data_IF_017325321332
#
_entry.id   IF_017325321332
#
_cell.length_a   1.000
_cell.length_b   1.000
_cell.length_c   1.000
_cell.angle_alpha   90.00
_cell.angle_beta   90.00
_cell.angle_gamma   90.00
#
_symmetry.space_group_name_H-M   'P 1'
#
loop_
_entity.id
_entity.type
_entity.pdbx_description
1 polymer ?
#
# COMPACT_ATOMS: atom_id res chain seq x y z
N UNK A 1 -59.41 1.89 19.84
CA UNK A 1 -58.36 0.42 19.42
C UNK A 1 -57.60 1.00 20.29
N UNK A 2 -57.22 -1.18 21.38
CA UNK A 2 -56.07 -0.34 22.45
C UNK A 2 -54.18 -0.29 21.61
N UNK A 3 -54.11 0.57 21.23
CA UNK A 3 -52.85 0.70 20.30
C UNK A 3 -51.55 0.03 21.60
N UNK A 4 -51.47 0.04 23.13
CA UNK A 4 -50.60 -0.38 23.81
C UNK A 4 -50.50 -2.45 23.66
N UNK A 5 -51.64 -2.99 23.02
CA UNK A 5 -51.38 -3.66 22.76
C UNK A 5 -51.21 -4.51 21.37
N UNK A 6 -51.47 -3.79 21.03
CA UNK A 6 -51.22 -3.86 19.11
C UNK A 6 -49.48 -3.88 19.36
N UNK A 7 -48.93 -2.99 19.57
CA UNK A 7 -47.77 -2.27 19.69
C UNK A 7 -46.39 -3.44 20.28
N UNK A 8 -47.20 -4.21 21.58
CA UNK A 8 -46.69 -5.16 22.29
C UNK A 8 -46.55 -6.49 21.40
N UNK A 9 -47.56 -6.91 20.82
CA UNK A 9 -47.74 -7.68 19.52
C UNK A 9 -46.14 -7.86 18.54
N UNK A 10 -46.11 -6.27 18.22
CA UNK A 10 -45.66 -6.10 17.15
C UNK A 10 -43.94 -6.27 17.46
N UNK A 11 -43.74 -5.87 19.14
CA UNK A 11 -42.38 -5.67 18.96
C UNK A 11 -41.84 -7.45 19.88
N UNK A 12 -43.14 -8.08 20.03
CA UNK A 12 -42.84 -9.60 20.59
C UNK A 12 -42.26 -10.26 19.30
N UNK A 13 -42.97 -9.84 18.12
CA UNK A 13 -42.96 -10.55 16.72
C UNK A 13 -41.58 -10.15 16.45
N UNK A 14 -41.08 -8.43 16.69
CA UNK A 14 -39.52 -8.29 15.73
C UNK A 14 -38.45 -8.33 16.44
N UNK A 15 -38.41 -8.92 17.79
CA UNK A 15 -37.34 -8.42 18.95
C UNK A 15 -35.79 -8.70 18.02
N UNK A 16 -35.92 -10.32 17.42
CA UNK A 16 -34.84 -10.51 16.59
C UNK A 16 -34.03 -9.10 15.15
N UNK A 17 -35.41 -8.34 15.11
CA UNK A 17 -34.42 -7.53 13.90
C UNK A 17 -33.64 -6.81 14.96
N UNK A 18 -33.46 -6.52 16.72
CA UNK A 18 -32.66 -5.66 17.17
C UNK A 18 -30.95 -6.54 17.51
N UNK A 19 -31.08 -7.51 17.64
CA UNK A 19 -29.54 -8.33 17.33
C UNK A 19 -29.30 -8.45 16.17
N UNK A 20 -29.96 -8.72 15.27
CA UNK A 20 -29.30 -8.28 13.56
C UNK A 20 -28.79 -7.09 12.99
N UNK A 21 -29.62 -6.19 13.69
CA UNK A 21 -29.29 -4.98 13.36
C UNK A 21 -28.34 -4.05 14.49
N UNK A 22 -28.07 -4.69 15.45
CA UNK A 22 -27.00 -4.64 16.71
C UNK A 22 -25.29 -5.61 15.28
N UNK A 23 -25.87 -6.66 15.21
CA UNK A 23 -24.67 -6.93 14.41
C UNK A 23 -24.83 -6.49 12.80
N UNK A 24 -25.48 -6.20 12.30
CA UNK A 24 -25.22 -5.31 10.61
C UNK A 24 -24.25 -3.44 11.23
N UNK A 25 -24.65 -3.20 11.96
CA UNK A 25 -23.72 -2.09 12.65
C UNK A 25 -22.35 -2.30 13.25
N UNK A 26 -22.22 -3.64 13.63
CA UNK A 26 -20.85 -4.08 14.33
C UNK A 26 -20.43 -4.10 13.00
N UNK A 27 -21.07 -4.74 12.06
CA UNK A 27 -20.15 -5.35 10.66
C UNK A 27 -19.87 -4.31 9.73
N UNK A 28 -20.49 -2.63 10.05
CA UNK A 28 -20.12 -1.71 9.57
C UNK A 28 -18.83 -1.00 9.81
N UNK A 29 -18.45 -1.31 11.28
CA UNK A 29 -17.00 -0.78 11.66
C UNK A 29 -15.98 -0.78 11.15
N UNK A 30 -15.16 0.11 11.02
CA UNK A 30 -13.58 0.02 10.50
C UNK A 30 -12.98 -0.88 10.80
N UNK A 31 -13.19 -1.17 12.24
CA UNK A 31 -12.08 -2.33 12.86
C UNK A 31 -13.04 -3.85 12.04
N UNK A 32 -14.10 -4.04 11.85
CA UNK A 32 -14.30 -5.02 11.01
C UNK A 32 -13.91 -5.15 9.55
N UNK A 33 -14.09 -3.86 8.89
CA UNK A 33 -13.63 -3.89 7.50
C UNK A 33 -11.67 -4.08 7.57
N UNK A 34 -10.82 -4.11 8.40
CA UNK A 34 -9.37 -4.22 8.77
C UNK A 34 -9.21 -5.55 9.06
N UNK A 35 -9.98 -6.15 9.71
CA UNK A 35 -10.05 -7.70 10.09
C UNK A 35 -10.52 -8.40 8.94
N UNK A 36 -11.42 -8.48 8.30
CA UNK A 36 -11.59 -9.44 7.36
C UNK A 36 -10.79 -9.08 5.74
N UNK A 37 -10.11 -8.44 5.22
CA UNK A 37 -9.10 -7.79 4.65
C UNK A 37 -7.88 -8.82 4.88
N UNK A 38 -7.50 -9.07 6.19
CA UNK A 38 -6.29 -9.94 7.07
C UNK A 38 -6.72 -11.26 7.34
N UNK A 39 -7.90 -11.29 7.17
CA UNK A 39 -8.35 -12.74 7.75
C UNK A 39 -8.88 -13.93 5.95
N UNK A 40 -9.20 -12.37 5.16
CA UNK A 40 -9.25 -12.86 3.88
C UNK A 40 -7.93 -13.45 3.18
N UNK A 41 -6.75 -12.80 3.52
CA UNK A 41 -5.00 -13.10 2.99
C UNK A 41 -4.91 -14.85 3.57
N UNK A 42 -4.86 -14.03 4.96
CA UNK A 42 -4.81 -15.53 5.72
C UNK A 42 -5.47 -16.89 4.93
N UNK A 43 -7.19 -16.65 4.68
CA UNK A 43 -7.75 -17.38 4.18
C UNK A 43 -7.03 -18.22 3.08
N UNK A 44 -7.11 -17.41 2.27
CA UNK A 44 -6.36 -17.76 0.89
C UNK A 44 -5.00 -18.51 1.30
N UNK A 45 -3.92 -17.38 1.89
CA UNK A 45 -2.93 -18.13 1.96
C UNK A 45 -3.23 -20.32 2.54
N UNK A 46 -3.64 -19.97 3.64
CA UNK A 46 -4.02 -21.24 3.86
C UNK A 46 -4.71 -22.43 3.22
N UNK A 47 -5.19 -21.84 2.52
CA UNK A 47 -6.35 -23.03 1.38
C UNK A 47 -5.41 -22.94 0.24
N UNK A 48 -4.33 -22.51 -0.23
CA UNK A 48 -3.50 -22.36 -1.08
C UNK A 48 -2.46 -22.58 -1.18
N UNK A 49 -1.42 -22.47 -0.25
CA UNK A 49 0.12 -22.74 0.27
C UNK A 49 -0.18 -23.97 1.10
N UNK A 50 1.25 -25.07 0.33
CA UNK A 50 1.73 -25.68 1.35
C UNK A 50 2.35 -25.14 2.74
N UNK A 51 1.34 -25.66 3.96
CA UNK A 51 2.05 -25.20 5.17
C UNK A 51 3.39 -25.58 5.34
N UNK A 52 3.57 -27.11 4.90
CA UNK A 52 4.95 -27.69 5.20
C UNK A 52 6.33 -26.57 4.31
N UNK A 53 5.85 -26.25 3.25
CA UNK A 53 7.05 -25.32 2.66
C UNK A 53 6.79 -23.84 2.39
N UNK A 54 5.61 -23.13 3.15
CA UNK A 54 5.39 -21.70 3.03
C UNK A 54 4.64 -21.58 4.71
N UNK A 55 5.68 -21.14 5.47
CA UNK A 55 5.65 -21.14 6.87
C UNK A 55 4.92 -19.14 6.87
N UNK A 56 3.97 -19.33 7.39
CA UNK A 56 3.23 -17.48 7.32
C UNK A 56 3.65 -17.10 8.89
N UNK A 57 3.98 -16.16 8.90
CA UNK A 57 4.18 -15.14 10.11
C UNK A 57 2.89 -14.62 9.96
N UNK A 58 2.08 -13.79 10.57
CA UNK A 58 0.64 -12.37 10.91
C UNK A 58 1.26 -11.84 11.96
N UNK A 59 1.13 -10.38 11.69
CA UNK A 59 1.29 -8.85 12.43
C UNK A 59 2.46 -9.03 13.19
N UNK A 60 3.72 -9.68 12.53
CA UNK A 60 5.01 -9.41 13.26
C UNK A 60 5.72 -7.74 13.17
N UNK A 61 5.56 -7.54 14.52
CA UNK A 61 5.69 -6.31 15.36
C UNK A 61 7.60 -6.41 15.92
N UNK A 62 8.42 -5.79 15.13
CA UNK A 62 9.91 -5.98 15.23
C UNK A 62 10.37 -4.70 16.21
N UNK A 63 11.41 -4.50 16.96
CA UNK A 63 11.77 -3.42 17.13
C UNK A 63 12.93 -2.70 16.69
N UNK A 64 12.73 -1.37 16.19
CA UNK A 64 13.74 -0.83 15.52
C UNK A 64 14.43 0.56 16.15
N UNK A 65 15.43 0.69 15.82
CA UNK A 65 16.25 2.23 16.58
C UNK A 65 15.38 2.95 16.88
N UNK A 66 14.54 3.30 15.74
CA UNK A 66 13.37 4.71 16.21
C UNK A 66 12.14 4.53 17.08
N UNK A 67 12.02 2.74 17.58
CA UNK A 67 10.82 2.44 18.02
C UNK A 67 10.61 0.95 17.47
N UNK A 68 8.97 0.73 16.61
CA UNK A 68 9.03 0.02 16.72
C UNK A 68 8.25 -0.16 14.56
N UNK A 69 7.99 -1.79 14.01
CA UNK A 69 7.67 -1.96 12.89
C UNK A 69 6.69 -2.79 12.89
N UNK A 70 5.76 -2.82 12.31
CA UNK A 70 4.74 -3.91 12.40
C UNK A 70 4.24 -4.67 10.69
N UNK A 71 4.51 -5.55 10.38
CA UNK A 71 4.56 -6.21 9.32
C UNK A 71 3.06 -7.21 9.05
N UNK A 72 2.57 -6.90 8.52
CA UNK A 72 0.90 -7.65 8.36
C UNK A 72 0.95 -9.02 8.11
N UNK A 73 2.02 -9.78 7.00
CA UNK A 73 2.61 -10.94 6.97
C UNK A 73 3.41 -11.22 6.41
N UNK A 74 4.66 -11.96 6.50
CA UNK A 74 5.37 -12.70 6.28
C UNK A 74 5.40 -14.17 6.36
N UNK A 75 5.71 -14.36 4.81
CA UNK A 75 5.51 -15.93 4.38
C UNK A 75 7.43 -16.05 4.21
N UNK A 76 7.87 -17.41 4.84
CA UNK A 76 8.96 -17.73 4.98
C UNK A 76 9.45 -19.33 3.77
N UNK A 77 10.12 -19.39 3.14
CA UNK A 77 10.09 -20.81 2.84
C UNK A 77 11.56 -21.05 2.07
N UNK A 78 11.64 -22.23 1.31
CA UNK A 78 12.96 -21.93 0.67
C UNK A 78 13.08 -21.71 -0.08
N UNK A 79 12.26 -20.78 -1.01
CA UNK A 79 12.16 -19.99 -1.96
C UNK A 79 12.66 -18.25 -1.98
N UNK A 80 12.65 -18.00 -0.59
CA UNK A 80 13.10 -16.94 0.56
C UNK A 80 11.79 -16.36 0.87
N UNK A 81 11.80 -15.12 1.38
CA UNK A 81 11.09 -14.44 2.33
C UNK A 81 10.18 -13.37 1.97
N UNK A 82 9.12 -13.67 1.98
CA UNK A 82 8.36 -12.94 1.19
C UNK A 82 7.47 -11.90 2.14
N UNK A 83 7.65 -10.90 2.07
CA UNK A 83 7.16 -9.76 2.75
C UNK A 83 5.65 -9.09 1.91
N UNK A 84 4.89 -8.90 2.71
CA UNK A 84 3.17 -8.90 2.22
C UNK A 84 3.15 -7.51 3.19
N UNK A 85 2.74 -6.18 2.61
CA UNK A 85 2.07 -4.86 2.78
C UNK A 85 0.30 -5.27 2.03
N UNK A 86 -0.49 -5.21 3.19
CA UNK A 86 -1.99 -5.02 3.06
C UNK A 86 -2.65 -3.60 2.95
N UNK A 87 -3.29 -3.04 1.65
CA UNK A 87 -3.90 -2.44 1.49
C UNK A 87 -5.22 -2.87 1.34
N UNK A 88 -6.53 -2.56 2.34
CA UNK A 88 -7.97 -2.36 2.31
C UNK A 88 -7.96 -1.18 1.34
N UNK A 89 -8.54 -1.38 0.21
CA UNK A 89 -9.12 -0.19 -0.22
C UNK A 89 -10.07 -0.77 -1.89
N UNK A 90 -10.97 1.04 -1.79
CA UNK A 90 -11.22 0.57 -2.92
C UNK A 90 -11.58 1.60 -3.97
N UNK A 91 -12.07 1.75 -5.20
CA UNK A 91 -12.11 2.47 -5.74
C UNK A 91 -10.47 2.89 -6.84
N UNK A 92 -10.42 3.92 -7.39
CA UNK A 92 -9.00 4.52 -8.41
C UNK A 92 -8.08 4.20 -7.66
N UNK A 93 -7.06 3.83 -7.71
CA UNK A 93 -5.56 4.23 -7.11
C UNK A 93 -4.40 4.93 -7.71
N UNK A 94 -4.01 5.78 -7.57
CA UNK A 94 -3.27 6.39 -8.40
C UNK A 94 -1.57 7.03 -7.59
N UNK A 95 -0.64 6.39 -8.42
CA UNK A 95 0.53 6.36 -7.92
C UNK A 95 1.70 5.94 -8.91
N UNK A 96 2.86 6.52 -8.44
CA UNK A 96 4.46 5.64 -9.01
C UNK A 96 5.36 4.95 -7.75
N UNK A 97 6.50 4.48 -8.15
CA UNK A 97 7.10 4.49 -6.98
C UNK A 97 7.81 5.26 -6.45
N UNK A 98 8.16 6.31 -6.94
CA UNK A 98 9.50 7.34 -6.49
C UNK A 98 8.55 8.54 -6.00
N UNK A 99 7.10 8.75 -5.37
CA UNK A 99 6.10 9.42 -4.94
C UNK A 99 5.96 9.08 -3.47
N UNK A 100 6.45 9.65 -2.63
CA UNK A 100 6.10 10.29 -1.29
C UNK A 100 4.72 9.14 -0.90
N UNK A 101 3.47 9.93 -1.21
CA UNK A 101 2.08 9.31 -0.89
C UNK A 101 1.75 9.05 -2.53
N UNK A 102 0.44 8.15 -2.44
CA UNK A 102 -0.10 7.65 -3.54
C UNK A 102 -1.48 8.40 -2.98
N UNK A 103 -2.43 8.46 -4.42
CA UNK A 103 -3.29 8.86 -4.13
C UNK A 103 -4.78 7.83 -4.44
N UNK A 104 -5.87 7.75 -3.73
CA UNK A 104 -6.80 7.16 -4.02
C UNK A 104 -7.92 7.94 -4.37
N UNK A 105 -9.13 7.79 -5.15
CA UNK A 105 -10.03 8.09 -5.75
C UNK A 105 -11.33 6.96 -5.40
N UNK A 106 -12.28 7.49 -4.89
CA UNK A 106 -13.79 7.45 -5.01
C UNK A 106 -14.56 8.12 -5.15
N UNK A 107 -15.56 7.73 -6.24
CA UNK A 107 -16.29 9.07 -7.04
C UNK A 107 -15.42 10.28 -7.07
N UNK A 108 -15.96 11.13 -6.22
CA UNK A 108 -15.39 12.52 -6.31
C UNK A 108 -14.59 13.08 -5.30
N UNK A 109 -14.40 12.20 -5.01
CA UNK A 109 -13.60 12.28 -3.35
C UNK A 109 -11.93 11.77 -3.52
N UNK A 110 -11.00 12.16 -2.80
CA UNK A 110 -9.62 12.18 -2.98
C UNK A 110 -8.75 12.28 -1.86
N UNK A 111 -8.25 11.10 -1.82
CA UNK A 111 -7.52 10.87 -0.57
C UNK A 111 -6.16 10.26 -0.60
N UNK A 112 -4.89 11.00 -0.26
CA UNK A 112 -3.92 11.01 0.03
C UNK A 112 -3.50 9.77 1.07
N UNK A 113 -2.58 8.58 0.65
CA UNK A 113 -2.01 7.69 1.77
C UNK A 113 -0.84 7.71 1.17
N UNK A 114 0.01 7.34 2.22
CA UNK A 114 1.40 7.16 1.86
C UNK A 114 2.15 5.91 1.10
N UNK A 115 2.96 5.97 0.43
CA UNK A 115 3.46 5.24 -0.84
C UNK A 115 4.03 3.77 0.02
N UNK A 116 2.93 2.75 -0.52
CA UNK A 116 3.23 1.31 0.24
C UNK A 116 5.12 0.25 0.40
N UNK A 117 5.11 1.14 -1.33
CA UNK A 117 5.85 0.82 -1.40
C UNK A 117 7.88 0.97 -0.87
N UNK A 118 7.37 2.23 -0.17
CA UNK A 118 8.18 2.57 0.86
C UNK A 118 7.86 2.26 2.43
N UNK A 119 6.90 2.34 2.70
CA UNK A 119 6.68 1.27 4.00
C UNK A 119 7.11 -0.56 4.02
N UNK A 120 6.93 -0.84 2.59
CA UNK A 120 7.18 -2.49 2.49
C UNK A 120 8.47 -2.41 2.69
N UNK A 121 9.55 -1.40 1.90
CA UNK A 121 10.97 -1.54 2.57
C UNK A 121 11.62 -1.06 3.14
N UNK A 122 11.30 -0.45 4.11
CA UNK A 122 11.87 -0.07 5.56
C UNK A 122 11.52 -1.75 6.21
N UNK A 123 10.17 -2.22 5.86
CA UNK A 123 9.96 -3.67 7.00
C UNK A 123 11.15 -5.08 6.15
N UNK A 124 11.17 -4.77 4.84
CA UNK A 124 12.42 -5.50 4.36
C UNK A 124 14.23 -5.26 4.80
N UNK A 125 13.99 -3.83 4.83
CA UNK A 125 15.61 -3.76 5.64
C UNK A 125 15.46 -3.74 7.01
N UNK A 126 14.68 -4.08 8.08
CA UNK A 126 14.90 -4.14 8.97
C UNK A 126 14.86 -5.82 9.25
N UNK A 127 13.92 -6.70 8.44
CA UNK A 127 14.20 -8.06 8.33
C UNK A 127 15.41 -8.45 8.09
N UNK A 128 15.91 -8.02 6.69
CA UNK A 128 17.47 -7.96 6.22
C UNK A 128 18.23 -8.42 7.23
N UNK A 129 18.17 -6.61 8.09
CA UNK A 129 19.22 -6.34 8.67
C UNK A 129 19.10 -7.73 10.01
N UNK A 130 18.01 -7.97 10.65
CA UNK A 130 17.48 -8.77 11.93
C UNK A 130 18.06 -10.49 11.36
N UNK A 131 18.14 -10.53 10.58
CA UNK A 131 18.27 -11.91 9.82
C UNK A 131 19.52 -12.50 9.21
N UNK A 132 20.58 -11.02 8.11
CA UNK A 132 21.26 -11.17 7.66
C UNK A 132 21.29 -11.95 6.20
N UNK A 133 20.23 -11.92 6.03
CA UNK A 133 19.65 -12.11 4.31
C UNK A 133 20.41 -11.17 2.98
N UNK A 134 20.56 -11.74 2.03
CA UNK A 134 20.59 -11.42 0.86
C UNK A 134 19.66 -10.53 -0.23
N UNK A 135 19.87 -10.20 -1.02
CA UNK A 135 18.64 -8.99 -1.76
C UNK A 135 18.05 -10.12 -2.40
N UNK A 136 18.22 -11.26 -2.91
CA UNK A 136 17.87 -11.63 -3.79
C UNK A 136 16.97 -13.02 -2.45
N UNK A 137 17.43 -13.20 -1.45
CA UNK A 137 16.19 -13.86 -0.42
C UNK A 137 15.40 -13.23 -0.01
N UNK A 138 15.04 -11.49 -0.29
CA UNK A 138 13.57 -11.11 0.05
C UNK A 138 12.64 -10.79 -1.24
N UNK A 139 11.37 -10.61 -1.29
CA UNK A 139 10.49 -10.62 -1.86
C UNK A 139 9.96 -9.41 -1.35
N UNK A 140 9.67 -8.21 -1.54
CA UNK A 140 8.62 -7.22 -1.85
C UNK A 140 7.31 -7.28 -2.52
N UNK A 141 6.18 -7.58 -1.61
CA UNK A 141 5.15 -7.48 -1.74
C UNK A 141 3.62 -6.43 -1.70
N UNK A 142 2.82 -5.71 -2.06
CA UNK A 142 2.00 -5.02 -1.92
C UNK A 142 0.55 -5.76 -2.40
N UNK A 143 0.18 -5.83 -1.72
CA UNK A 143 -1.21 -6.71 -1.89
C UNK A 143 -2.52 -5.69 -1.28
N UNK A 144 -3.30 -5.01 -2.86
CA UNK A 144 -4.85 -4.00 -2.45
C UNK A 144 -5.72 -5.43 -2.15
N UNK A 145 -6.08 -5.13 -1.28
CA UNK A 145 -7.92 -5.80 -1.06
C UNK A 145 -8.38 -4.99 -1.05
N UNK A 146 -9.74 -5.81 -2.27
CA UNK A 146 -10.84 -4.64 -2.12
C UNK A 146 -11.13 -3.92 -3.47
N UNK A 147 -12.68 -3.57 -4.22
CA UNK A 147 -12.61 -3.58 -5.22
C UNK A 147 -11.80 -2.12 -5.55
N UNK A 148 -10.81 -2.25 -6.16
CA UNK A 148 -9.81 -1.38 -6.48
C UNK A 148 -9.18 -1.57 -7.86
N UNK A 149 -8.74 -0.36 -8.53
CA UNK A 149 -8.20 -0.11 -10.05
C UNK A 149 -6.98 0.45 -10.19
N UNK A 150 -5.97 -0.29 -10.47
CA UNK A 150 -4.96 0.80 -10.86
C UNK A 150 -5.23 1.83 -11.99
N UNK A 151 -4.83 3.00 -11.80
CA UNK A 151 -4.71 4.05 -12.63
C UNK A 151 -3.70 4.62 -13.41
N UNK A 152 -2.60 4.13 -12.73
CA UNK A 152 -1.11 4.45 -13.30
C UNK A 152 -0.55 2.51 -13.28
N UNK A 153 0.35 2.63 -14.48
CA UNK A 153 1.08 1.70 -14.50
C UNK A 153 1.81 2.05 -13.08
N UNK A 154 1.46 0.22 -12.51
CA UNK A 154 2.18 -0.55 -11.42
C UNK A 154 3.47 -1.37 -11.62
N UNK A 155 4.47 -1.38 -10.79
CA UNK A 155 5.48 -2.85 -10.66
C UNK A 155 4.55 -3.82 -10.22
N UNK A 156 5.60 -4.95 -11.07
CA UNK A 156 5.05 -6.25 -10.45
C UNK A 156 4.47 -6.91 -9.66
N UNK A 157 4.92 -6.25 -8.49
CA UNK A 157 4.94 -6.50 -6.95
C UNK A 157 4.11 -5.80 -6.10
N UNK A 158 3.02 -5.28 -7.03
CA UNK A 158 2.03 -4.17 -6.87
C UNK A 158 0.92 -4.65 -7.00
N UNK A 159 0.00 -5.77 -6.41
CA UNK A 159 -1.00 -6.22 -7.15
C UNK A 159 -2.34 -6.51 -6.33
N UNK A 160 -3.77 -6.37 -7.18
CA UNK A 160 -5.17 -6.43 -5.99
C UNK A 160 -5.58 -8.18 -6.26
N UNK A 161 -5.04 -8.88 -7.51
CA UNK A 161 -4.98 -10.20 -7.49
C UNK A 161 -4.24 -11.05 -7.68
N UNK A 162 -3.89 -12.23 -7.68
CA UNK A 162 -3.30 -13.45 -8.29
C UNK A 162 -2.16 -13.68 -7.23
N UNK A 163 -1.96 -12.91 -6.05
CA UNK A 163 -0.99 -13.35 -4.67
C UNK A 163 -0.58 -14.29 -4.86
N UNK A 164 -0.82 -15.77 -4.71
CA UNK A 164 -0.88 -17.04 -4.76
C UNK A 164 0.02 -17.74 -5.63
N UNK A 165 -0.60 -17.19 -7.03
CA UNK A 165 0.38 -16.89 -8.28
C UNK A 165 1.59 -16.86 -8.46
N UNK A 166 1.48 -15.67 -7.84
CA UNK A 166 2.44 -14.80 -7.99
C UNK A 166 4.11 -15.24 -6.74
N UNK A 167 4.25 -15.96 -5.75
CA UNK A 167 4.65 -16.33 -4.63
C UNK A 167 4.76 -17.79 -5.46
N UNK A 168 3.63 -18.33 -5.66
CA UNK A 168 4.19 -20.06 -6.48
C UNK A 168 5.05 -19.74 -8.01
N UNK A 169 4.95 -18.50 -8.30
CA UNK A 169 5.62 -18.36 -9.64
C UNK A 169 7.43 -18.27 -8.72
N UNK A 170 7.58 -18.09 -7.83
CA UNK A 170 9.03 -17.91 -7.44
C UNK A 170 9.84 -19.20 -6.96
N UNK A 171 10.22 -20.23 -7.58
CA UNK A 171 10.78 -21.59 -7.73
C UNK A 171 11.96 -21.72 -7.61
N UNK A 172 12.74 -20.13 -7.98
CA UNK A 172 14.55 -20.58 -7.37
C UNK A 172 14.81 -20.83 -5.25
N UNK A 173 15.34 -22.07 -5.38
CA UNK A 173 15.30 -22.18 -3.97
C UNK A 173 16.63 -21.57 -3.53
N UNK A 174 16.79 -20.71 -2.71
CA UNK A 174 17.49 -19.51 -2.11
C UNK A 174 17.93 -19.48 -0.29
N UNK A 175 17.42 -20.53 0.35
CA UNK A 175 16.97 -20.95 1.45
C UNK A 175 17.18 -22.10 1.68
N UNK A 176 18.16 -23.23 2.30
CA UNK A 176 18.10 -24.46 3.34
C UNK A 176 16.95 -24.56 4.25
N UNK A 177 16.57 -25.85 4.48
CA UNK A 177 15.48 -26.00 5.31
C UNK A 177 15.97 -25.44 6.67
N UNK A 178 17.03 -25.82 7.01
CA UNK A 178 17.67 -25.05 8.20
C UNK A 178 17.78 -23.79 8.72
N UNK A 179 17.80 -23.09 7.22
CA UNK A 179 18.27 -21.85 7.64
C UNK A 179 16.05 -20.90 7.45
N UNK A 180 15.50 -21.78 6.87
CA UNK A 180 13.96 -21.51 6.89
C UNK A 180 13.62 -21.79 8.37
N UNK A 181 13.91 -22.73 9.47
CA UNK A 181 13.43 -22.85 10.81
C UNK A 181 14.13 -21.76 11.24
N UNK A 182 15.75 -21.98 11.12
CA UNK A 182 16.23 -20.46 12.05
C UNK A 182 15.64 -18.87 11.75
N UNK A 183 15.40 -18.76 10.77
CA UNK A 183 14.31 -17.55 10.15
C UNK A 183 13.08 -17.15 10.99
N UNK A 184 12.53 -18.09 10.98
CA UNK A 184 11.30 -18.05 11.95
C UNK A 184 10.87 -18.07 13.26
N UNK A 185 12.14 -19.02 13.72
CA UNK A 185 12.66 -19.19 15.12
C UNK A 185 13.25 -17.55 15.25
N UNK A 186 14.18 -16.97 14.88
CA UNK A 186 14.51 -15.49 14.79
C UNK A 186 13.34 -14.16 15.23
N UNK A 187 12.75 -14.38 13.94
CA UNK A 187 11.25 -13.81 13.90
C UNK A 187 10.11 -13.67 15.01
N UNK A 188 10.18 -15.18 15.17
CA UNK A 188 9.36 -15.52 16.40
C UNK A 188 9.87 -15.28 17.95
N UNK A 189 11.16 -15.19 18.23
CA UNK A 189 12.00 -14.40 19.02
C UNK A 189 11.93 -13.30 19.09
N UNK A 190 12.56 -12.89 18.41
CA UNK A 190 12.92 -10.98 17.83
C UNK A 190 11.07 -10.54 18.11
N UNK A 191 10.24 -10.87 17.83
CA UNK A 191 8.86 -9.73 18.05
C UNK A 191 8.21 -9.60 19.08
N UNK A 192 7.86 -8.32 19.22
CA UNK A 192 7.33 -7.91 20.64
C UNK A 192 5.99 -8.58 20.78
N UNK A 193 5.11 -8.63 21.97
CA UNK A 193 4.38 -9.56 21.77
C UNK A 193 2.94 -9.06 21.53
N UNK A 194 2.38 -9.85 20.66
CA UNK A 194 1.03 -9.61 20.15
C UNK A 194 -0.22 -8.65 21.05
N UNK A 195 -0.24 -7.94 21.63
CA UNK A 195 -0.80 -7.51 22.69
C UNK A 195 -1.23 -5.80 22.30
N UNK A 196 -2.32 -5.29 23.18
CA UNK A 196 -2.80 -4.17 22.72
C UNK A 196 -2.24 -3.25 22.89
N UNK A 197 -1.04 -3.37 24.34
CA UNK A 197 -0.04 -2.44 24.50
C UNK A 197 0.74 -2.06 23.36
N UNK A 198 1.10 -3.04 22.94
CA UNK A 198 2.37 -2.77 21.79
C UNK A 198 1.57 -2.65 20.80
N UNK A 199 0.44 -3.19 20.63
CA UNK A 199 -0.41 -2.24 19.46
C UNK A 199 -0.69 -0.57 19.64
N UNK A 200 -0.72 -0.12 21.16
CA UNK A 200 -0.95 1.69 21.27
C UNK A 200 0.29 2.01 21.06
N UNK A 201 1.32 1.62 21.47
CA UNK A 201 2.43 2.04 21.49
C UNK A 201 2.97 2.23 20.10
N UNK A 202 2.78 1.49 19.18
CA UNK A 202 3.39 1.02 17.75
C UNK A 202 2.53 2.60 17.29
N UNK A 203 0.98 2.81 17.28
CA UNK A 203 -0.12 3.56 16.84
C UNK A 203 0.67 4.43 17.70
N UNK A 204 0.72 5.21 18.54
CA UNK A 204 1.71 6.65 19.15
C UNK A 204 2.68 7.02 18.89
N UNK A 205 3.87 6.04 18.41
CA UNK A 205 5.03 6.31 17.88
C UNK A 205 4.78 6.63 16.66
N UNK A 206 3.82 6.07 15.78
CA UNK A 206 3.75 6.50 14.53
C UNK A 206 3.00 7.99 14.48
N UNK A 207 2.01 8.55 14.80
CA UNK A 207 1.89 9.85 15.61
C UNK A 207 2.71 10.85 15.34
N UNK A 208 3.17 10.13 16.50
CA UNK A 208 4.29 10.98 16.74
C UNK A 208 5.73 11.68 15.43
N UNK A 209 5.86 10.43 14.76
CA UNK A 209 6.52 10.50 13.45
C UNK A 209 6.37 11.54 12.54
N UNK A 210 5.04 11.26 12.06
CA UNK A 210 4.12 11.71 10.93
C UNK A 210 3.27 12.61 10.87
N UNK A 211 3.00 13.56 12.08
CA UNK A 211 2.89 14.42 12.37
C UNK A 211 0.81 14.43 11.86
N UNK A 212 0.28 13.28 11.80
CA UNK A 212 -0.81 12.86 11.92
C UNK A 212 -0.97 11.18 11.62
N UNK A 213 -1.95 10.50 12.70
CA UNK A 213 -2.49 8.91 12.55
C UNK A 213 -2.47 8.99 10.62
N UNK A 214 -2.49 8.02 9.82
CA UNK A 214 -3.07 7.44 8.77
C UNK A 214 -4.58 7.87 9.45
N UNK A 215 -5.34 8.48 8.34
CA UNK A 215 -6.65 9.15 8.74
C UNK A 215 -7.25 7.86 8.01
N UNK A 216 -7.71 7.00 8.83
CA UNK A 216 -8.58 6.28 8.28
C UNK A 216 -10.00 7.09 7.48
N UNK A 217 -10.54 6.47 6.40
CA UNK A 217 -11.76 6.92 5.60
C UNK A 217 -13.11 7.70 6.56
N UNK A 218 -13.15 8.53 6.55
CA UNK A 218 -13.94 9.66 7.26
C UNK A 218 -15.61 9.04 6.62
N UNK A 219 -16.55 8.76 7.41
CA UNK A 219 -17.76 8.69 6.30
C UNK A 219 -17.93 10.04 5.51
N UNK A 220 -19.02 10.08 4.34
CA UNK A 220 -19.34 10.98 3.19
C UNK A 220 -20.54 11.60 3.80
N UNK A 221 -20.17 12.52 4.48
CA UNK A 221 -21.15 13.85 4.49
C UNK A 221 -20.51 14.91 4.61
N UNK A 222 -20.45 16.23 3.41
CA UNK A 222 -20.90 17.18 3.22
C UNK A 222 -20.40 17.90 2.17
N UNK A 223 -20.99 18.64 1.40
CA UNK A 223 -20.54 19.17 0.11
C UNK A 223 -19.40 20.43 0.07
N UNK A 224 -19.25 20.69 -1.21
CA UNK A 224 -18.46 21.47 -1.75
C UNK A 224 -17.71 22.97 -1.30
N UNK A 225 -16.19 23.25 -2.15
CA UNK A 225 -15.87 23.37 -3.08
C UNK A 225 -14.60 23.93 -3.22
N UNK A 226 -14.04 24.55 -4.34
CA UNK A 226 -12.91 25.33 -5.04
C UNK A 226 -11.69 24.25 -5.31
N UNK A 227 -11.25 24.30 -6.14
CA UNK A 227 -9.60 23.71 -6.55
C UNK A 227 -8.86 25.26 -6.76
N UNK A 228 -7.62 24.58 -6.13
CA UNK A 228 -6.60 25.13 -7.13
C UNK A 228 -5.55 24.64 -7.61
N UNK A 229 -4.94 24.48 -8.47
CA UNK A 229 -3.58 24.04 -9.19
C UNK A 229 -2.49 23.26 -8.53
N UNK A 230 -1.56 22.61 -8.98
CA UNK A 230 -0.81 21.55 -8.25
C UNK A 230 0.91 22.69 -8.55
N UNK A 231 1.73 22.63 -7.21
CA UNK A 231 2.67 22.97 -7.41
C UNK A 231 3.90 21.87 -7.73
N UNK A 232 4.78 22.18 -9.00
CA UNK A 232 5.94 21.39 -9.65
C UNK A 232 6.91 20.81 -8.31
N UNK A 233 7.77 19.78 -9.15
CA UNK A 233 8.63 18.91 -8.29
C UNK A 233 10.01 19.83 -8.72
N UNK A 234 10.95 19.37 -7.87
CA UNK A 234 12.11 19.82 -8.27
C UNK A 234 13.52 18.27 -8.62
N UNK A 235 13.94 18.38 -9.40
CA UNK A 235 15.17 17.49 -9.63
C UNK A 235 16.39 18.12 -9.99
N UNK A 236 17.50 17.17 -9.51
CA UNK A 236 19.02 18.17 -8.89
C UNK A 236 19.67 19.29 -10.08
N UNK A 237 20.36 19.64 -9.23
CA UNK A 237 21.42 20.99 -9.75
C UNK A 237 22.58 20.75 -11.10
N UNK A 238 22.40 21.71 -11.93
CA UNK A 238 23.13 21.83 -12.37
C UNK A 238 23.45 21.96 -14.44
N UNK A 239 22.20 21.69 -14.66
CA UNK A 239 22.28 22.41 -15.77
C UNK A 239 20.70 23.29 -15.75
N UNK A 240 20.55 24.70 -15.95
CA UNK A 240 19.60 25.86 -16.20
C UNK A 240 18.76 25.00 -17.12
N UNK A 241 17.60 24.46 -16.74
CA UNK A 241 16.16 24.03 -17.84
C UNK A 241 16.10 25.08 -18.41
N UNK A 242 15.86 25.35 -19.48
CA UNK A 242 15.21 26.73 -20.17
C UNK A 242 13.74 26.22 -20.28
N UNK A 243 13.13 27.51 -20.02
CA UNK A 243 11.74 27.68 -19.93
C UNK A 243 10.87 27.68 -21.58
N UNK A 244 10.06 27.05 -21.48
CA UNK A 244 9.93 26.82 -22.84
C UNK A 244 9.07 28.44 -23.63
N UNK A 245 9.06 28.38 -24.97
CA UNK A 245 8.71 30.13 -24.76
C UNK A 245 7.15 29.90 -25.33
N UNK A 246 6.24 29.13 -25.54
CA UNK A 246 5.37 28.85 -26.06
C UNK A 246 4.46 28.90 -24.79
N UNK A 247 4.94 28.35 -23.43
CA UNK A 247 3.92 28.31 -22.20
C UNK A 247 5.13 28.36 -20.98
N UNK A 248 6.05 29.04 -20.77
CA UNK A 248 6.83 29.41 -20.18
C UNK A 248 6.78 28.62 -18.94
N UNK A 249 6.88 26.95 -19.30
CA UNK A 249 7.06 25.96 -18.38
C UNK A 249 8.36 25.47 -18.54
N UNK A 250 9.09 24.95 -17.54
CA UNK A 250 10.30 24.53 -17.86
C UNK A 250 10.24 23.01 -18.33
N UNK A 251 11.58 23.36 -19.74
CA UNK A 251 11.57 21.82 -20.70
C UNK A 251 12.66 20.91 -20.01
N UNK A 252 12.88 19.36 -20.64
CA UNK A 252 13.10 18.47 -20.52
C UNK A 252 13.81 17.83 -21.32
N UNK A 253 15.40 17.23 -21.26
CA UNK A 253 15.93 16.86 -22.56
C UNK A 253 15.60 15.78 -23.05
N UNK A 254 15.21 15.51 -24.16
CA UNK A 254 14.72 14.85 -25.14
C UNK A 254 15.51 14.22 -26.41
N UNK A 255 15.45 13.05 -26.50
CA UNK A 255 16.10 12.54 -27.78
C UNK A 255 15.38 12.90 -28.98
N UNK A 256 15.52 13.10 -30.14
CA UNK A 256 14.39 13.01 -31.38
C UNK A 256 14.52 11.45 -31.95
N UNK A 257 13.13 10.86 -32.30
CA UNK A 257 13.10 9.40 -33.06
C UNK A 257 13.34 9.38 -34.10
N UNK A 258 13.15 10.69 -35.08
CA UNK A 258 12.27 11.08 -36.37
C UNK A 258 12.91 11.91 -37.34
N UNK A 259 13.15 12.33 -38.43
CA UNK A 259 13.65 13.23 -39.05
C UNK A 259 15.23 13.49 -38.64
N UNK A 260 15.62 14.58 -39.87
CA UNK A 260 17.10 14.90 -39.98
C UNK A 260 18.15 15.19 -38.30
N UNK A 261 17.40 15.24 -37.30
CA UNK A 261 17.74 15.24 -36.05
C UNK A 261 17.93 14.01 -35.20
N UNK A 262 17.38 13.00 -35.64
CA UNK A 262 17.23 11.65 -35.05
C UNK A 262 17.95 11.43 -34.49
N UNK A 263 18.20 11.07 -32.96
CA UNK A 263 19.02 10.77 -32.68
C UNK A 263 20.37 12.00 -31.26
N UNK A 264 20.09 12.91 -31.92
CA UNK A 264 19.77 14.49 -31.78
C UNK A 264 19.34 14.91 -30.16
N UNK A 265 19.86 15.48 -29.08
CA UNK A 265 19.30 15.86 -27.75
C UNK A 265 18.85 16.84 -28.23
N UNK A 266 17.60 17.82 -27.74
CA UNK A 266 16.64 18.99 -27.57
C UNK A 266 15.74 19.33 -26.67
N UNK A 267 15.73 20.33 -26.25
CA UNK A 267 14.72 20.32 -25.27
C UNK A 267 13.43 20.55 -25.57
N UNK A 268 12.30 19.72 -25.33
CA UNK A 268 11.23 19.39 -24.92
C UNK A 268 10.34 20.23 -23.81
N UNK A 269 9.08 20.68 -24.10
CA UNK A 269 8.23 20.78 -22.91
C UNK A 269 7.91 19.91 -21.70
N UNK A 270 7.88 19.68 -20.75
CA UNK A 270 7.44 18.98 -19.78
C UNK A 270 6.17 18.74 -19.76
N UNK A 271 4.97 19.74 -20.28
CA UNK A 271 3.73 19.12 -21.00
C UNK A 271 3.61 18.48 -21.93
N UNK A 272 4.25 18.14 -23.00
CA UNK A 272 3.87 17.32 -24.08
C UNK A 272 3.14 15.88 -23.69
N UNK A 273 1.97 15.54 -24.48
CA UNK A 273 2.02 16.26 -26.07
C UNK A 273 1.17 17.55 -25.57
N UNK A 274 0.76 17.91 -24.63
CA UNK A 274 -0.20 19.10 -24.80
C UNK A 274 0.46 20.40 -24.90
N UNK A 275 1.37 20.82 -24.61
CA UNK A 275 2.07 21.78 -25.08
C UNK A 275 3.15 21.17 -25.96
N UNK A 276 3.57 21.41 -27.59
CA UNK A 276 4.81 21.48 -28.18
C UNK A 276 5.60 21.68 -28.24
N UNK A 277 6.07 23.48 -27.47
CA UNK A 277 7.16 23.97 -27.63
C UNK A 277 8.46 23.01 -27.21
N UNK A 278 9.42 23.48 -28.18
CA UNK A 278 11.07 22.74 -28.36
C UNK A 278 12.02 24.07 -28.20
N UNK A 279 12.99 23.65 -27.90
CA UNK A 279 14.50 24.54 -28.32
C UNK A 279 15.82 23.83 -28.59
N UNK A 280 16.72 23.76 -29.55
CA UNK A 280 17.60 23.36 -29.28
C UNK A 280 18.45 23.48 -28.53
N UNK A 281 19.43 22.75 -28.33
CA UNK A 281 20.90 23.02 -27.44
C UNK A 281 21.84 24.17 -27.99
N UNK A 282 21.65 24.89 -27.35
CA UNK A 282 22.78 25.97 -27.51
C UNK A 282 24.29 25.28 -27.88
N UNK A 283 25.01 25.30 -28.86
CA UNK A 283 26.21 25.01 -28.82
C UNK A 283 27.34 25.57 -28.19
#
# INVERSE_FOLDING_TARGET
MDITATIALLLTQLWFLLPLLLIATLLKTAWFKGMVGEWFINLCIRLFLDKREYRLLKDVTLPTPQGSTQIDHVIVSRFGLFVIETKNMKGWIFGNPTQKRWTQQIYRRRHHFQNPLHQNHLHMMTLKSLLGLSDNQLHSIIFFIGDCTFKTPMPQSVMNRGLIRYVKGITTPVLAESEVAHVVDTIQQGRLAANWQTHRQHVAQLKARHGEAPTKPVPASVPSAHHPAPPTAIYPANLQSPMCPRCGNPMVLRTAGRGDNKGKPFWGCREFPTCRGTRALMK
#
